data_IF_578815020591
#
_entry.id   IF_578815020591
#
_cell.length_a   1.000
_cell.length_b   1.000
_cell.length_c   1.000
_cell.angle_alpha   90.00
_cell.angle_beta   90.00
_cell.angle_gamma   90.00
#
_symmetry.space_group_name_H-M   'P 1'
#
loop_
_entity.id
_entity.type
_entity.pdbx_description
1 polymer ?
#
# COMPACT_ATOMS: atom_id res chain seq x y z
N UNK A 1 -47.25 -31.18 -20.95
CA UNK A 1 -46.03 -31.01 -20.35
C UNK A 1 -44.91 -31.36 -19.59
N UNK A 2 -43.86 -32.11 -19.98
CA UNK A 2 -42.91 -32.80 -19.15
C UNK A 2 -42.11 -32.03 -18.39
N UNK A 3 -41.76 -32.45 -17.28
CA UNK A 3 -41.07 -32.01 -16.03
C UNK A 3 -39.46 -31.69 -16.34
N UNK A 4 -38.97 -30.59 -16.70
CA UNK A 4 -37.37 -30.88 -17.13
C UNK A 4 -36.75 -31.15 -15.27
N UNK A 5 -36.43 -32.45 -15.35
CA UNK A 5 -35.41 -32.66 -14.58
C UNK A 5 -33.93 -32.14 -14.65
N UNK A 6 -33.75 -31.36 -13.47
CA UNK A 6 -32.43 -30.58 -13.66
C UNK A 6 -31.57 -31.44 -13.12
N UNK A 7 -30.04 -31.63 -13.61
CA UNK A 7 -29.05 -31.68 -13.68
C UNK A 7 -28.80 -31.77 -12.62
N UNK A 8 -27.95 -32.75 -11.54
CA UNK A 8 -27.46 -32.13 -10.83
C UNK A 8 -25.63 -31.79 -10.98
N UNK A 9 -25.51 -30.13 -10.65
CA UNK A 9 -24.12 -29.96 -10.81
C UNK A 9 -23.11 -30.90 -10.05
N UNK A 10 -22.38 -31.14 -10.72
CA UNK A 10 -20.96 -31.44 -9.83
C UNK A 10 -20.19 -31.47 -8.91
N UNK A 11 -20.03 -31.56 -7.55
CA UNK A 11 -19.77 -31.17 -6.64
C UNK A 11 -18.74 -31.42 -6.68
N UNK A 12 -17.58 -29.89 -6.81
CA UNK A 12 -16.13 -30.37 -6.90
C UNK A 12 -15.65 -30.92 -5.76
N UNK A 13 -15.53 -32.04 -5.81
CA UNK A 13 -14.37 -32.96 -4.73
C UNK A 13 -12.92 -32.07 -5.24
N UNK A 14 -12.63 -30.54 -4.78
CA UNK A 14 -11.66 -30.41 -4.44
C UNK A 14 -10.48 -31.43 -4.14
N UNK A 15 -9.80 -32.12 -5.00
CA UNK A 15 -8.05 -32.78 -4.74
C UNK A 15 -7.67 -31.52 -3.93
N UNK A 16 -7.63 -31.07 -2.74
CA UNK A 16 -7.00 -30.66 -2.07
C UNK A 16 -5.71 -31.34 -2.00
N UNK A 17 -4.43 -31.02 -2.84
CA UNK A 17 -3.52 -31.10 -2.52
C UNK A 17 -2.79 -31.25 -1.57
N UNK A 18 -1.99 -32.05 -0.56
CA UNK A 18 -1.42 -32.22 0.40
C UNK A 18 0.02 -31.57 0.42
N UNK A 19 0.03 -30.29 -0.13
CA UNK A 19 1.23 -29.80 -0.10
C UNK A 19 1.28 -28.85 1.38
N UNK A 20 2.26 -28.92 1.83
CA UNK A 20 2.46 -28.67 3.18
C UNK A 20 2.62 -26.62 2.96
N UNK A 21 1.77 -25.84 3.56
CA UNK A 21 1.71 -24.60 3.81
C UNK A 21 3.03 -23.87 3.76
N UNK A 22 3.47 -23.48 2.88
CA UNK A 22 4.85 -22.61 3.06
C UNK A 22 5.42 -21.57 2.86
N UNK A 23 3.94 -20.30 3.01
CA UNK A 23 4.06 -19.24 3.53
C UNK A 23 2.44 -18.88 3.29
N UNK A 24 2.75 -18.04 4.67
CA UNK A 24 1.19 -17.25 5.15
C UNK A 24 1.34 -15.69 4.71
N UNK A 25 0.72 -15.23 3.97
CA UNK A 25 0.65 -13.49 3.36
C UNK A 25 -0.95 -13.49 3.84
N UNK A 26 -0.38 -12.11 4.67
CA UNK A 26 -1.24 -10.92 5.08
C UNK A 26 -1.67 -9.64 4.66
N UNK A 27 -2.59 -8.89 4.02
CA UNK A 27 -2.98 -7.85 3.45
C UNK A 27 -2.97 -6.74 5.71
N UNK A 28 -2.70 -5.45 5.57
CA UNK A 28 -2.17 -5.04 7.02
C UNK A 28 -3.46 -4.58 7.18
N UNK A 29 -4.24 -3.16 6.23
CA UNK A 29 -5.43 -2.70 6.49
C UNK A 29 -6.69 -3.52 6.93
N UNK A 30 -7.26 -3.41 8.11
CA UNK A 30 -8.61 -4.20 7.77
C UNK A 30 -8.40 -5.74 8.21
N UNK A 31 -7.16 -5.94 8.15
CA UNK A 31 -6.88 -7.30 8.12
C UNK A 31 -6.34 -8.01 9.27
N UNK A 32 -4.89 -7.21 8.63
CA UNK A 32 -3.87 -7.86 10.06
C UNK A 32 -3.84 -6.43 11.28
N UNK A 33 -3.98 -5.22 10.83
CA UNK A 33 -4.07 -4.62 11.74
C UNK A 33 -5.77 -4.38 12.51
N UNK A 34 -5.35 -3.80 13.59
CA UNK A 34 -7.49 -3.51 13.79
C UNK A 34 -7.09 -2.12 13.64
N UNK A 35 -8.70 -0.86 14.16
CA UNK A 35 -9.10 0.14 13.64
C UNK A 35 -7.92 1.31 14.08
N UNK A 36 -7.46 0.64 15.02
CA UNK A 36 -6.22 1.71 16.03
C UNK A 36 -5.03 1.67 14.94
N UNK A 37 -4.98 0.64 14.08
CA UNK A 37 -3.29 0.45 13.83
C UNK A 37 -2.52 -0.16 14.73
N UNK A 38 -3.11 -1.04 15.21
CA UNK A 38 -2.31 -2.02 15.99
C UNK A 38 -2.66 -3.43 16.52
N UNK A 39 -1.87 -4.39 16.59
CA UNK A 39 -1.68 -5.70 16.51
C UNK A 39 -1.87 -6.58 18.01
N UNK A 40 -1.89 -7.46 18.20
CA UNK A 40 -1.32 -8.21 19.80
C UNK A 40 -0.33 -8.28 19.34
N UNK A 41 0.83 -7.76 20.07
CA UNK A 41 2.81 -8.12 19.44
C UNK A 41 2.71 -9.13 20.30
N UNK A 42 2.11 -10.17 21.39
CA UNK A 42 2.91 -10.65 22.13
C UNK A 42 2.26 -12.13 21.51
N UNK A 43 0.97 -12.31 20.64
CA UNK A 43 0.79 -13.45 20.10
C UNK A 43 1.00 -13.46 18.60
N UNK A 44 1.52 -12.14 18.08
CA UNK A 44 2.08 -12.37 16.75
C UNK A 44 3.63 -12.91 16.69
N UNK A 45 3.85 -12.75 18.13
CA UNK A 45 5.63 -13.16 18.21
C UNK A 45 6.17 -14.77 18.79
N UNK A 46 4.48 -15.40 19.13
CA UNK A 46 4.37 -16.75 19.04
C UNK A 46 3.76 -17.43 18.03
N UNK A 47 3.23 -16.78 17.03
CA UNK A 47 2.65 -16.96 16.02
C UNK A 47 4.12 -17.05 15.05
N UNK A 48 4.92 -16.34 15.23
CA UNK A 48 6.44 -15.74 14.07
C UNK A 48 7.28 -17.23 14.78
N UNK A 49 7.33 -17.00 15.85
CA UNK A 49 8.31 -18.14 16.26
C UNK A 49 7.84 -20.00 15.61
N UNK A 50 6.42 -20.05 15.76
CA UNK A 50 5.79 -21.31 15.58
C UNK A 50 6.23 -21.68 13.58
N UNK A 51 5.93 -20.40 12.48
CA UNK A 51 5.89 -20.19 11.19
C UNK A 51 7.50 -20.50 11.06
N UNK A 52 8.85 -19.39 11.61
CA UNK A 52 9.86 -20.26 11.49
C UNK A 52 10.20 -21.56 11.75
N UNK A 53 9.96 -22.26 13.33
CA UNK A 53 10.02 -23.31 13.31
C UNK A 53 9.74 -24.82 12.02
N UNK A 54 8.27 -24.27 11.45
CA UNK A 54 8.14 -25.29 10.53
C UNK A 54 8.40 -24.56 9.08
N UNK A 55 9.70 -24.11 8.85
CA UNK A 55 10.07 -23.25 7.65
C UNK A 55 9.03 -22.68 6.52
N UNK A 56 7.85 -21.61 7.38
CA UNK A 56 6.73 -21.08 7.06
C UNK A 56 7.20 -19.70 6.84
N UNK A 57 7.07 -19.36 5.77
CA UNK A 57 7.88 -17.60 5.39
C UNK A 57 6.29 -17.01 5.91
N UNK A 58 6.51 -15.73 6.53
CA UNK A 58 5.33 -14.70 6.74
C UNK A 58 5.57 -13.49 6.09
N UNK A 59 4.65 -13.15 5.53
CA UNK A 59 4.59 -12.03 4.04
C UNK A 59 3.62 -11.15 4.60
N UNK A 60 3.94 -9.76 4.34
CA UNK A 60 3.06 -8.57 5.08
C UNK A 60 2.85 -8.25 3.22
N UNK A 61 1.69 -7.85 2.84
CA UNK A 61 1.64 -7.75 1.38
C UNK A 61 0.59 -6.47 0.93
N UNK A 62 0.97 -5.36 1.05
CA UNK A 62 0.37 -3.97 1.24
C UNK A 62 0.80 -2.80 -0.04
N UNK A 63 -0.68 -2.24 -0.30
CA UNK A 63 -0.33 -0.84 -0.84
C UNK A 63 0.43 0.15 -0.21
N UNK A 64 0.79 0.17 0.92
CA UNK A 64 2.11 0.72 1.38
C UNK A 64 3.10 0.86 1.23
N UNK A 65 3.94 2.04 1.88
CA UNK A 65 5.19 2.12 1.14
C UNK A 65 5.89 0.90 2.19
N UNK A 66 7.30 0.70 2.12
CA UNK A 66 7.89 -0.34 2.35
C UNK A 66 8.69 -0.08 3.81
N UNK A 67 8.71 1.79 3.78
CA UNK A 67 9.09 2.55 5.21
C UNK A 67 7.89 2.32 6.02
N UNK A 68 6.71 2.42 5.33
CA UNK A 68 5.38 2.47 6.25
C UNK A 68 5.70 1.35 6.72
N UNK A 69 5.70 0.04 6.21
CA UNK A 69 4.97 -1.60 6.86
C UNK A 69 6.45 -1.67 7.57
N UNK A 70 7.60 -0.90 7.39
CA UNK A 70 8.42 -1.42 8.24
C UNK A 70 7.84 -0.52 9.71
N UNK A 71 7.90 0.60 9.88
CA UNK A 71 7.38 0.93 10.85
C UNK A 71 5.60 0.51 11.56
N UNK A 72 5.11 -0.38 10.83
CA UNK A 72 4.49 -1.51 11.89
C UNK A 72 4.96 -2.33 12.45
N UNK A 73 5.73 -2.78 11.95
CA UNK A 73 6.39 -4.57 11.81
C UNK A 73 7.84 -3.59 12.93
N UNK A 74 8.13 -2.91 13.44
CA UNK A 74 9.03 -2.18 14.34
C UNK A 74 9.00 -3.05 15.39
N UNK A 75 10.42 -3.82 16.32
CA UNK A 75 10.52 -4.79 17.12
C UNK A 75 10.14 -6.20 16.63
N UNK A 76 10.10 -6.26 15.52
CA UNK A 76 10.59 -7.68 14.43
C UNK A 76 11.43 -7.30 13.23
N UNK A 77 12.52 -6.76 13.38
CA UNK A 77 13.84 -6.86 12.42
C UNK A 77 14.19 -8.19 12.90
N UNK A 78 15.14 -8.87 11.61
CA UNK A 78 15.53 -9.85 11.93
C UNK A 78 14.64 -10.91 11.94
N UNK A 79 13.21 -11.25 11.98
CA UNK A 79 12.24 -12.50 11.85
C UNK A 79 11.48 -13.03 10.51
N UNK A 80 12.54 -12.59 9.69
CA UNK A 80 12.41 -13.16 8.49
C UNK A 80 11.48 -13.35 7.81
N UNK A 81 10.95 -11.71 8.43
CA UNK A 81 9.56 -11.21 7.58
C UNK A 81 10.01 -10.80 5.93
N UNK A 82 8.85 -11.19 5.04
CA UNK A 82 9.01 -10.98 3.30
C UNK A 82 7.86 -9.32 3.17
N UNK A 83 8.45 -8.36 2.87
CA UNK A 83 7.40 -7.18 2.69
C UNK A 83 7.12 -7.48 0.80
N UNK A 84 5.75 -7.55 0.65
CA UNK A 84 4.93 -6.80 -0.72
C UNK A 84 4.57 -5.78 -0.65
N UNK A 85 5.38 -4.65 -0.81
CA UNK A 85 4.56 -3.42 -0.63
C UNK A 85 4.92 -2.28 -2.16
N UNK A 86 3.95 -1.62 -2.20
CA UNK A 86 3.46 -0.53 -3.30
C UNK A 86 2.48 -1.44 -4.25
N UNK A 87 1.82 -2.30 -3.68
CA UNK A 87 1.02 -2.51 -4.51
C UNK A 87 1.59 -4.08 -5.60
N UNK A 88 2.97 -4.86 -4.83
CA UNK A 88 4.01 -5.55 -5.15
C UNK A 88 4.65 -5.15 -6.74
N UNK A 89 4.99 -3.65 -6.05
CA UNK A 89 5.86 -2.99 -7.17
C UNK A 89 7.34 -3.12 -6.62
N UNK A 90 7.13 -3.15 -5.17
CA UNK A 90 8.71 -3.50 -4.17
C UNK A 90 8.34 -4.65 -3.32
N UNK A 91 9.47 -5.27 -3.66
CA UNK A 91 9.44 -6.87 -2.60
C UNK A 91 11.07 -6.49 -1.89
N UNK A 92 10.73 -6.76 -0.64
CA UNK A 92 11.74 -6.84 0.32
C UNK A 92 11.88 -7.79 1.41
N UNK A 93 13.23 -7.99 2.44
CA UNK A 93 13.13 -8.38 3.54
C UNK A 93 14.37 -7.95 4.22
N UNK A 94 14.86 -8.64 5.27
CA UNK A 94 15.89 -7.65 6.26
C UNK A 94 17.23 -7.91 5.34
N UNK A 95 17.23 -8.57 4.90
CA UNK A 95 18.30 -8.61 3.64
C UNK A 95 18.50 -6.89 3.12
N UNK A 96 17.71 -6.78 2.29
CA UNK A 96 16.98 -5.72 1.56
C UNK A 96 16.57 -6.17 0.43
N UNK A 97 16.47 -5.50 -0.94
CA UNK A 97 15.18 -5.65 -1.94
C UNK A 97 15.92 -6.63 -2.69
N UNK A 98 14.34 -7.59 -2.73
CA UNK A 98 14.31 -8.93 -3.62
C UNK A 98 14.17 -8.53 -5.20
N UNK A 99 12.69 -7.60 -5.09
CA UNK A 99 12.52 -7.39 -6.87
C UNK A 99 11.68 -5.79 -6.53
N UNK A 100 12.36 -5.27 -7.33
CA UNK A 100 11.46 -3.72 -7.53
C UNK A 100 10.93 -4.23 -9.64
N UNK A 101 9.42 -3.34 -9.87
CA UNK A 101 8.87 -3.33 -10.69
C UNK A 101 9.16 -1.63 -10.75
N UNK A 102 9.52 -1.17 -12.04
CA UNK A 102 9.57 -0.04 -12.34
C UNK A 102 8.64 0.75 -13.47
N UNK A 103 7.93 1.91 -13.83
CA UNK A 103 7.45 2.42 -14.58
C UNK A 103 8.48 2.36 -16.16
N UNK A 104 8.30 2.02 -16.95
CA UNK A 104 9.29 2.46 -18.13
C UNK A 104 9.93 3.63 -18.29
N UNK A 105 11.06 4.10 -18.45
CA UNK A 105 11.88 6.16 -17.91
C UNK A 105 11.09 6.06 -19.91
N UNK A 106 10.84 5.38 -20.77
CA UNK A 106 10.30 6.18 -22.23
C UNK A 106 8.72 6.48 -22.01
N UNK A 107 8.06 5.92 -20.73
CA UNK A 107 6.33 6.06 -21.01
C UNK A 107 6.41 7.69 -19.47
N UNK A 108 7.37 7.47 -18.93
CA UNK A 108 7.60 8.58 -17.83
C UNK A 108 7.01 10.14 -18.34
N UNK A 109 7.04 10.63 -19.50
CA UNK A 109 7.44 12.17 -20.03
C UNK A 109 5.54 12.38 -20.17
N UNK A 110 5.39 10.83 -20.75
CA UNK A 110 4.05 11.28 -21.19
C UNK A 110 3.15 10.97 -19.96
N UNK A 111 3.26 10.15 -18.68
CA UNK A 111 2.95 9.85 -17.41
C UNK A 111 2.74 11.11 -17.21
N UNK A 112 3.63 12.07 -16.90
CA UNK A 112 3.89 13.23 -16.01
C UNK A 112 2.94 14.80 -17.20
N UNK A 113 3.28 14.35 -18.10
CA UNK A 113 2.18 15.48 -19.23
C UNK A 113 0.52 14.94 -18.72
N UNK A 114 0.14 13.73 -18.74
CA UNK A 114 -1.67 13.54 -18.47
C UNK A 114 -1.80 14.13 -16.71
N UNK A 115 -0.70 13.84 -16.33
CA UNK A 115 -0.75 13.42 -14.45
C UNK A 115 -0.62 15.42 -14.68
N UNK A 116 -0.23 16.14 -15.19
CA UNK A 116 -0.27 17.88 -14.61
C UNK A 116 -1.13 17.98 -15.41
N UNK A 117 -2.08 17.66 -16.40
CA UNK A 117 -3.46 18.32 -17.16
C UNK A 117 -4.53 17.76 -16.05
N UNK A 118 -4.19 17.06 -14.56
CA UNK A 118 -5.31 16.56 -14.00
C UNK A 118 -4.68 17.41 -12.36
N UNK A 119 -5.15 18.62 -12.76
CA UNK A 119 -5.00 19.38 -11.71
C UNK A 119 -6.02 19.42 -10.24
N UNK A 120 -7.00 18.76 -10.06
CA UNK A 120 -8.37 18.31 -9.15
C UNK A 120 -7.29 17.08 -8.43
N UNK A 121 -6.25 16.23 -9.12
CA UNK A 121 -5.43 15.09 -8.37
C UNK A 121 -4.82 15.47 -7.11
N UNK A 122 -4.52 15.05 -6.22
CA UNK A 122 -3.35 14.63 -5.07
C UNK A 122 -2.55 13.69 -5.79
N UNK A 123 -1.10 13.31 -5.44
CA UNK A 123 -0.82 13.01 -6.74
C UNK A 123 0.90 12.44 -5.92
N UNK A 124 1.08 11.32 -4.81
CA UNK A 124 1.99 10.52 -4.93
C UNK A 124 3.04 9.75 -5.51
N UNK A 125 3.93 10.33 -6.16
CA UNK A 125 5.08 9.76 -6.81
C UNK A 125 5.95 8.89 -5.84
N UNK A 126 5.79 7.87 -6.10
CA UNK A 126 6.67 6.80 -5.14
C UNK A 126 8.03 5.95 -5.80
N UNK A 127 9.49 6.10 -5.48
CA UNK A 127 10.04 5.19 -5.81
C UNK A 127 10.76 4.21 -5.06
N UNK A 128 11.29 3.72 -4.92
CA UNK A 128 11.90 2.72 -4.13
C UNK A 128 12.58 2.94 -2.75
N UNK A 129 13.10 4.53 -2.70
CA UNK A 129 13.57 5.21 -2.19
C UNK A 129 12.88 5.97 -1.16
N UNK A 130 12.23 6.77 -1.81
CA UNK A 130 11.67 7.53 -1.40
C UNK A 130 10.38 8.08 -1.82
N UNK A 131 9.54 8.68 -1.51
CA UNK A 131 8.07 9.98 -1.98
C UNK A 131 8.04 11.05 -2.52
N UNK A 132 7.44 11.87 -3.41
CA UNK A 132 7.47 13.16 -3.66
C UNK A 132 5.78 13.86 -4.11
N UNK A 133 6.04 14.56 -3.32
CA UNK A 133 4.69 15.56 -3.74
C UNK A 133 5.07 16.80 -4.45
N UNK A 134 3.92 17.57 -5.12
CA UNK A 134 4.25 18.61 -5.77
C UNK A 134 3.85 19.47 -5.02
N UNK A 135 4.47 20.65 -5.03
CA UNK A 135 4.47 21.72 -4.32
C UNK A 135 3.14 22.67 -4.99
N UNK A 136 3.11 22.71 -6.18
CA UNK A 136 1.98 23.18 -6.36
C UNK A 136 0.63 22.90 -5.96
N UNK A 137 0.47 21.35 -5.94
CA UNK A 137 -0.48 21.04 -5.36
C UNK A 137 -1.47 21.15 -4.02
N UNK A 138 -0.66 21.72 -3.14
CA UNK A 138 -1.12 21.95 -1.79
C UNK A 138 -2.23 22.30 -1.95
N UNK A 139 -2.84 23.47 -2.81
CA UNK A 139 -4.21 23.54 -1.92
C UNK A 139 -5.25 22.30 -2.84
N UNK A 140 -4.69 21.47 -3.38
CA UNK A 140 -5.50 20.49 -3.42
C UNK A 140 -5.24 19.26 -2.88
N UNK A 141 -4.35 19.14 -2.41
CA UNK A 141 -4.19 18.24 -1.22
C UNK A 141 -4.82 18.47 0.39
N UNK A 142 -4.66 20.10 0.25
CA UNK A 142 -5.55 20.62 1.24
C UNK A 142 -7.43 20.02 1.34
N UNK A 143 -7.80 20.41 -0.02
CA UNK A 143 -9.00 19.59 -0.05
C UNK A 143 -9.48 18.51 -0.12
N UNK A 144 -8.81 17.57 -0.72
CA UNK A 144 -8.51 15.98 0.11
C UNK A 144 -8.49 15.52 1.89
N UNK A 145 -7.98 16.49 2.04
CA UNK A 145 -7.86 16.60 3.68
C UNK A 145 -9.01 16.64 4.45
N UNK A 146 -10.03 17.97 3.71
CA UNK A 146 -10.98 18.45 4.07
C UNK A 146 -12.43 17.16 4.39
N UNK A 147 -12.43 16.61 2.92
CA UNK A 147 -13.21 16.03 2.20
C UNK A 147 -12.74 14.42 3.16
N UNK A 148 -11.43 14.25 3.37
CA UNK A 148 -11.43 12.85 4.48
C UNK A 148 -11.46 12.85 5.96
N UNK A 149 -11.67 14.20 6.43
CA UNK A 149 -12.41 14.72 7.90
C UNK A 149 -13.94 14.74 7.63
N UNK A 150 -14.19 15.41 6.75
CA UNK A 150 -16.15 15.24 6.19
C UNK A 150 -16.21 14.16 6.36
N UNK A 151 -15.82 13.28 5.51
CA UNK A 151 -16.20 11.82 5.39
C UNK A 151 -15.94 10.62 6.21
N UNK A 152 -15.59 11.00 7.55
CA UNK A 152 -15.40 10.79 8.58
C UNK A 152 -16.28 11.24 9.93
N UNK A 153 -16.50 12.21 9.46
CA UNK A 153 -17.66 12.84 10.66
C UNK A 153 -16.71 13.69 11.46
N UNK A 154 -15.54 13.72 11.39
CA UNK A 154 -14.58 14.81 12.48
C UNK A 154 -14.29 15.97 11.99
N UNK A 155 -14.07 16.63 12.90
CA UNK A 155 -13.45 17.87 12.91
C UNK A 155 -11.95 18.55 12.25
N UNK A 156 -12.02 19.25 11.29
CA UNK A 156 -10.54 19.53 10.72
C UNK A 156 -10.09 20.26 11.52
N UNK A 157 -8.68 19.34 11.97
CA UNK A 157 -7.46 20.76 13.15
C UNK A 157 -7.39 21.76 12.92
N UNK A 158 -6.92 22.57 13.67
CA UNK A 158 -6.35 23.86 13.04
C UNK A 158 -4.73 23.58 12.35
N UNK A 159 -4.84 24.56 11.58
CA UNK A 159 -3.62 24.71 10.93
C UNK A 159 -2.65 23.14 10.88
N UNK A 160 -3.54 22.62 10.11
CA UNK A 160 -2.89 21.33 9.33
C UNK A 160 -2.00 21.57 8.25
N UNK A 161 -0.29 21.28 7.91
CA UNK A 161 0.09 21.10 6.77
C UNK A 161 0.18 19.98 6.27
N UNK A 162 -0.39 20.54 4.81
CA UNK A 162 -0.60 19.78 4.00
C UNK A 162 0.14 18.37 3.63
N UNK A 163 1.37 18.74 3.70
CA UNK A 163 2.53 17.95 3.51
C UNK A 163 3.01 17.24 4.64
N UNK A 164 2.81 17.63 5.88
CA UNK A 164 2.86 16.89 6.99
C UNK A 164 1.71 15.81 7.62
N UNK A 165 0.51 16.16 6.83
CA UNK A 165 -0.73 15.36 6.72
C UNK A 165 -0.37 14.29 5.94
N UNK A 166 0.08 14.24 4.39
CA UNK A 166 0.72 12.99 3.98
C UNK A 166 1.48 12.38 3.76
N UNK A 167 2.83 12.71 4.59
CA UNK A 167 4.17 11.98 5.63
C UNK A 167 3.45 11.32 6.42
N UNK A 168 2.03 11.14 7.20
CA UNK A 168 1.56 10.34 7.93
C UNK A 168 1.69 9.12 7.50
N UNK A 169 0.98 8.91 5.75
CA UNK A 169 0.34 7.74 5.08
C UNK A 169 1.70 7.32 4.08
N UNK A 170 2.47 8.02 3.40
CA UNK A 170 3.61 7.93 2.96
C UNK A 170 5.17 8.57 3.74
N UNK A 171 5.46 8.04 4.63
CA UNK A 171 6.72 8.76 5.53
C UNK A 171 7.84 8.77 4.76
N UNK A 172 8.72 10.20 4.74
CA UNK A 172 9.94 10.11 4.21
C UNK A 172 9.27 11.11 2.92
N UNK A 173 8.18 11.36 2.80
CA UNK A 173 7.86 12.12 1.61
C UNK A 173 8.42 13.72 1.47
N UNK A 174 9.05 14.21 0.61
CA UNK A 174 9.61 15.15 -0.33
C UNK A 174 8.85 16.37 -0.79
N UNK A 175 9.08 17.36 -0.33
CA UNK A 175 8.63 18.53 -1.56
C UNK A 175 9.34 18.80 -2.82
N UNK A 176 8.56 18.53 -4.00
CA UNK A 176 9.33 18.84 -5.47
C UNK A 176 8.45 19.85 -6.25
N UNK A 177 9.15 20.72 -7.26
CA UNK A 177 8.45 22.19 -7.67
C UNK A 177 7.87 21.30 -8.95
N UNK A 178 8.64 20.33 -9.84
CA UNK A 178 8.33 19.67 -10.62
C UNK A 178 8.88 18.06 -11.03
N UNK A 179 8.61 17.54 -11.65
CA UNK A 179 8.52 15.86 -12.05
C UNK A 179 10.26 15.75 -12.02
N UNK A 180 10.57 16.04 -12.88
CA UNK A 180 12.18 16.16 -13.26
C UNK A 180 13.07 15.82 -12.04
N UNK A 181 12.43 16.75 -10.58
CA UNK A 181 13.01 16.41 -9.37
C UNK A 181 13.16 15.25 -8.99
N UNK A 182 12.22 14.50 -9.30
CA UNK A 182 11.92 13.00 -8.44
C UNK A 182 12.94 12.24 -9.07
N UNK A 183 13.81 11.50 -8.02
CA UNK A 183 15.05 10.70 -7.44
C UNK A 183 14.75 9.54 -7.69
N UNK A 184 15.43 8.47 -8.40
CA UNK A 184 15.58 7.21 -9.10
C UNK A 184 14.19 7.36 -9.78
N UNK A 185 13.62 6.08 -10.02
CA UNK A 185 12.67 5.50 -11.28
C UNK A 185 11.15 5.47 -10.67
N UNK A 186 10.22 6.01 -10.58
CA UNK A 186 8.59 5.79 -10.29
C UNK A 186 8.06 3.98 -10.24
N UNK A 187 7.96 4.18 -9.28
CA UNK A 187 7.20 2.61 -8.84
C UNK A 187 5.82 2.66 -8.93
N UNK A 188 5.34 3.22 -8.33
CA UNK A 188 4.09 3.86 -8.59
C UNK A 188 3.38 5.27 -8.45
N UNK A 189 2.59 5.81 -8.71
CA UNK A 189 1.74 6.67 -8.57
C UNK A 189 0.81 6.71 -7.92
N UNK A 190 0.52 7.38 -6.65
CA UNK A 190 -0.49 7.27 -6.03
C UNK A 190 -1.72 8.40 -6.28
N UNK A 191 -2.55 8.24 -6.54
CA UNK A 191 -3.82 9.22 -6.85
C UNK A 191 -4.89 9.22 -6.07
N UNK A 192 -4.89 10.40 -5.50
CA UNK A 192 -5.81 10.71 -4.41
C UNK A 192 -7.37 11.65 -4.97
N UNK A 193 -8.75 11.74 -4.79
CA UNK A 193 -9.52 12.43 -5.30
C UNK A 193 -10.52 13.24 -4.01
N UNK A 194 -11.31 13.84 -4.18
CA UNK A 194 -12.14 14.16 -3.18
C UNK A 194 -13.11 13.30 -3.96
N UNK A 195 -14.05 12.30 -2.55
CA UNK A 195 -15.71 12.02 -2.88
C UNK A 195 -16.15 12.06 -3.95
N UNK A 196 -16.37 13.59 -3.83
CA UNK A 196 -17.40 13.99 -5.05
C UNK A 196 -16.65 14.22 -6.34
N UNK A 197 -15.34 13.66 -6.55
CA UNK A 197 -14.78 13.67 -7.67
C UNK A 197 -14.64 12.08 -8.62
N UNK A 198 -15.04 11.14 -7.55
CA UNK A 198 -14.78 10.04 -8.14
C UNK A 198 -16.36 9.72 -9.20
N UNK A 199 -16.31 9.16 -10.28
CA UNK A 199 -17.10 9.28 -11.79
C UNK A 199 -18.38 8.15 -11.23
#
# INVERSE_FOLDING_TARGET
MPIIRGTPMPTQQENRSNKPVRMVAVDMDGTFLNDDKTFDVERFERILTRLSRHGIYFVVASGNTYTKLRQYMHGFEHRDIIYIAENGAYVADDSGELAVHHFAAEDLPRVYEILNGMPQLGIVVCTAESSFILENREKTVMNIIRDYFEVQGKPLPQNIDPFAFASMFYPGTERISSYEQVRGVPIKFSLQVTHRDIP
#
